data_IF_202329387453
#
_entry.id   IF_202329387453
#
_cell.length_a   1.000
_cell.length_b   1.000
_cell.length_c   1.000
_cell.angle_alpha   90.00
_cell.angle_beta   90.00
_cell.angle_gamma   90.00
#
_symmetry.space_group_name_H-M   'P 1'
#
loop_
_entity.id
_entity.type
_entity.pdbx_description
1 polymer ?
#
# COMPACT_ATOMS: atom_id res chain seq x y z
N UNK A 1 53.32 -54.83 -61.22
CA UNK A 1 52.01 -54.35 -60.56
C UNK A 1 51.70 -53.93 -59.30
N UNK A 2 51.87 -52.29 -59.11
CA UNK A 2 51.86 -50.93 -58.61
C UNK A 2 50.90 -51.07 -57.64
N UNK A 3 50.87 -51.28 -55.91
CA UNK A 3 49.75 -51.39 -55.09
C UNK A 3 50.12 -49.34 -54.39
N UNK A 4 49.00 -49.03 -54.24
CA UNK A 4 48.60 -47.51 -54.05
C UNK A 4 48.20 -47.29 -52.92
N UNK A 5 48.99 -46.85 -51.91
CA UNK A 5 48.54 -46.78 -50.28
C UNK A 5 48.04 -45.61 -50.58
N UNK A 6 46.78 -45.41 -49.59
CA UNK A 6 45.89 -44.08 -49.58
C UNK A 6 46.15 -43.58 -48.18
N UNK A 7 46.73 -42.50 -47.79
CA UNK A 7 46.99 -41.64 -46.62
C UNK A 7 45.52 -41.28 -45.86
N UNK A 8 45.09 -42.20 -44.84
CA UNK A 8 43.89 -41.40 -44.03
C UNK A 8 44.56 -40.22 -43.22
N UNK A 9 43.94 -38.76 -43.53
CA UNK A 9 44.07 -38.04 -42.93
C UNK A 9 42.62 -38.26 -41.93
N UNK A 10 42.84 -38.24 -40.28
CA UNK A 10 42.35 -37.95 -39.31
C UNK A 10 41.98 -36.78 -39.77
N UNK A 11 40.94 -35.75 -39.74
CA UNK A 11 40.53 -34.64 -39.28
C UNK A 11 40.11 -34.29 -37.86
N UNK A 12 40.89 -34.00 -36.70
CA UNK A 12 40.53 -33.74 -35.15
C UNK A 12 39.79 -32.70 -34.90
N UNK A 13 38.15 -32.49 -35.17
CA UNK A 13 37.52 -31.58 -34.96
C UNK A 13 37.42 -30.66 -33.35
N UNK A 14 38.12 -30.10 -33.06
CA UNK A 14 37.76 -29.41 -31.71
C UNK A 14 36.84 -28.92 -31.32
N UNK A 15 35.33 -29.71 -30.87
CA UNK A 15 33.95 -28.17 -30.91
C UNK A 15 34.12 -27.84 -29.33
N UNK A 16 34.73 -26.36 -28.92
CA UNK A 16 34.53 -25.32 -28.27
C UNK A 16 33.08 -25.48 -27.85
N UNK A 17 32.83 -25.79 -26.25
CA UNK A 17 31.37 -25.62 -26.25
C UNK A 17 31.47 -24.42 -25.05
N UNK A 18 30.68 -23.32 -26.56
CA UNK A 18 30.76 -22.11 -25.48
C UNK A 18 29.98 -22.50 -24.37
N UNK A 19 29.59 -22.29 -23.23
CA UNK A 19 28.84 -22.01 -22.08
C UNK A 19 28.41 -20.58 -21.78
N UNK A 20 27.36 -20.31 -21.93
CA UNK A 20 26.64 -19.05 -22.53
C UNK A 20 26.14 -19.20 -20.46
N UNK A 21 27.33 -18.85 -19.63
CA UNK A 21 26.45 -18.34 -18.45
C UNK A 21 25.85 -16.74 -18.45
N UNK A 22 24.09 -17.62 -18.19
CA UNK A 22 23.19 -16.51 -18.45
C UNK A 22 23.32 -16.28 -16.77
N UNK A 23 23.69 -14.52 -16.15
CA UNK A 23 23.42 -14.36 -15.07
C UNK A 23 21.59 -13.75 -14.63
N UNK A 24 21.17 -14.64 -14.70
CA UNK A 24 19.67 -14.95 -14.38
C UNK A 24 18.85 -15.07 -13.23
N UNK A 25 19.87 -14.62 -11.98
CA UNK A 25 18.51 -15.16 -11.12
C UNK A 25 18.65 -14.06 -9.71
N UNK A 26 19.48 -13.12 -9.61
CA UNK A 26 19.88 -11.75 -8.64
C UNK A 26 18.99 -10.91 -8.66
N UNK A 27 18.01 -10.59 -9.85
CA UNK A 27 16.99 -9.16 -9.89
C UNK A 27 16.30 -10.20 -8.77
N UNK A 28 15.32 -10.93 -9.29
CA UNK A 28 14.39 -11.45 -8.72
C UNK A 28 14.26 -11.89 -7.10
N UNK A 29 15.22 -11.85 -6.96
CA UNK A 29 15.67 -13.07 -5.21
C UNK A 29 15.71 -11.21 -4.45
N UNK A 30 16.43 -10.07 -4.96
CA UNK A 30 16.62 -8.66 -4.16
C UNK A 30 15.58 -8.15 -4.32
N UNK A 31 14.61 -7.95 -5.17
CA UNK A 31 13.27 -7.66 -5.36
C UNK A 31 12.39 -8.41 -4.41
N UNK A 32 12.06 -9.56 -3.84
CA UNK A 32 11.34 -10.39 -3.65
C UNK A 32 11.67 -10.05 -2.23
N UNK A 33 13.06 -10.13 -1.51
CA UNK A 33 13.23 -9.99 -0.70
C UNK A 33 13.33 -8.19 -0.10
N UNK A 34 13.14 -7.49 -0.60
CA UNK A 34 12.86 -6.06 -0.49
C UNK A 34 10.89 -6.17 -0.04
N UNK A 35 10.16 -6.66 -1.28
CA UNK A 35 8.96 -6.91 -1.12
C UNK A 35 8.57 -7.68 0.31
N UNK A 36 9.10 -8.64 0.80
CA UNK A 36 8.84 -9.19 2.06
C UNK A 36 9.30 -8.80 3.27
N UNK A 37 10.40 -8.05 3.28
CA UNK A 37 11.10 -6.83 4.00
C UNK A 37 9.51 -5.56 4.16
N UNK A 38 9.18 -5.00 2.85
CA UNK A 38 8.04 -4.19 2.58
C UNK A 38 7.29 -4.48 3.72
N UNK A 39 6.10 -6.20 3.46
CA UNK A 39 5.27 -6.45 4.04
C UNK A 39 4.91 -6.68 5.33
N UNK A 40 6.30 -7.20 5.77
CA UNK A 40 6.64 -7.60 7.91
C UNK A 40 6.58 -5.71 8.07
N UNK A 41 7.01 -5.01 7.34
CA UNK A 41 7.32 -3.48 8.18
C UNK A 41 5.84 -2.90 7.92
N UNK A 42 4.76 -3.19 7.65
CA UNK A 42 3.68 -2.88 7.40
C UNK A 42 2.93 -2.82 8.18
N UNK A 43 3.28 -3.74 8.98
CA UNK A 43 2.71 -4.31 10.81
C UNK A 43 2.98 -3.25 11.81
N UNK A 44 1.99 -2.93 11.78
CA UNK A 44 2.16 -2.16 13.54
C UNK A 44 1.04 -1.07 13.71
N UNK A 45 1.75 0.09 14.57
CA UNK A 45 0.85 1.55 14.59
C UNK A 45 1.07 2.46 13.78
N UNK A 46 -0.04 3.12 13.50
CA UNK A 46 0.51 4.17 12.54
C UNK A 46 0.02 5.54 12.92
N UNK A 47 0.68 6.46 13.30
CA UNK A 47 0.42 7.83 13.86
C UNK A 47 -0.24 8.68 11.84
N UNK A 48 -1.25 9.50 11.76
CA UNK A 48 -1.44 10.11 11.16
C UNK A 48 -0.89 11.84 11.39
N UNK A 49 -0.37 11.59 9.57
CA UNK A 49 0.70 13.49 9.48
C UNK A 49 0.01 14.26 8.48
N UNK A 50 -0.78 13.61 7.75
CA UNK A 50 -1.62 14.48 6.42
C UNK A 50 -2.02 13.34 5.65
N UNK A 51 -2.96 14.20 5.55
CA UNK A 51 -3.87 13.75 4.13
C UNK A 51 -3.98 14.51 2.83
N UNK A 52 -3.99 14.44 1.99
CA UNK A 52 -4.00 15.11 0.41
C UNK A 52 -5.17 14.48 -0.48
N UNK A 53 -5.74 15.11 -0.73
CA UNK A 53 -6.58 14.47 -2.07
C UNK A 53 -6.50 15.87 -2.90
N UNK A 54 -6.54 14.92 -4.21
CA UNK A 54 -6.28 15.89 -5.91
C UNK A 54 -7.80 14.92 -6.52
N UNK A 55 -8.00 15.60 -7.21
CA UNK A 55 -9.50 15.86 -7.68
C UNK A 55 -9.35 16.78 -8.92
N UNK A 56 -9.40 16.41 -10.05
CA UNK A 56 -9.64 17.86 -10.97
C UNK A 56 -8.59 18.23 -11.24
N UNK A 57 -7.02 18.29 -11.18
CA UNK A 57 -6.01 18.97 -10.99
C UNK A 57 -5.88 20.02 -9.91
N UNK A 58 -6.68 20.14 -8.86
CA UNK A 58 -6.89 20.74 -7.48
C UNK A 58 -6.50 19.49 -6.51
N UNK A 59 -5.41 19.84 -5.68
CA UNK A 59 -4.64 19.72 -4.59
C UNK A 59 -5.60 20.58 -3.11
N UNK A 60 -6.04 19.11 -1.90
CA UNK A 60 -6.83 19.62 -1.39
C UNK A 60 -6.18 19.24 0.11
N UNK A 61 -6.51 19.63 1.23
CA UNK A 61 -6.14 18.80 2.59
C UNK A 61 -7.82 18.79 3.12
N UNK A 62 -8.42 17.87 3.37
CA UNK A 62 -10.22 17.53 3.40
C UNK A 62 -9.81 17.24 4.98
N UNK A 63 -9.09 17.32 5.26
CA UNK A 63 -8.72 17.15 7.23
C UNK A 63 -8.00 18.21 7.88
N UNK A 64 -7.53 19.45 7.40
CA UNK A 64 -7.18 20.40 7.26
C UNK A 64 -5.17 20.02 8.10
N UNK A 65 -4.94 21.11 8.70
CA UNK A 65 -3.41 20.89 9.29
C UNK A 65 -3.95 19.90 10.43
N UNK A 66 -2.65 19.18 10.55
CA UNK A 66 -2.18 18.16 11.68
C UNK A 66 -3.71 17.50 11.80
N UNK A 67 -3.76 16.92 11.41
CA UNK A 67 -4.96 15.96 11.31
C UNK A 67 -4.78 14.36 12.24
N UNK A 68 -6.02 14.24 13.23
CA UNK A 68 -5.17 13.14 13.93
C UNK A 68 -6.15 11.99 13.38
N UNK A 69 -5.07 10.79 13.45
CA UNK A 69 -5.60 9.11 13.33
C UNK A 69 -4.22 8.59 13.36
N UNK A 70 -5.39 6.71 13.66
CA UNK A 70 -4.34 5.85 13.80
C UNK A 70 -4.76 4.79 12.83
N UNK A 71 -3.71 4.33 12.04
CA UNK A 71 -4.08 2.87 11.29
C UNK A 71 -3.04 2.28 12.56
N UNK A 72 -3.95 0.88 12.51
CA UNK A 72 -3.20 -0.44 12.90
C UNK A 72 -3.55 -1.70 11.92
N UNK A 73 -2.17 -2.13 11.68
CA UNK A 73 -1.85 -3.54 10.66
C UNK A 73 -1.53 -4.54 12.02
N UNK A 74 -2.60 -5.62 12.05
CA UNK A 74 -1.84 -7.02 13.02
C UNK A 74 -0.94 -7.69 11.97
N UNK A 75 0.05 -8.75 12.64
CA UNK A 75 0.12 -9.43 11.97
C UNK A 75 -0.67 -10.73 11.58
N UNK A 76 -2.14 -11.16 12.01
CA UNK A 76 -2.96 -12.17 11.63
C UNK A 76 -3.86 -11.53 10.00
N UNK A 77 -3.57 -10.14 9.57
CA UNK A 77 -4.37 -9.95 8.60
C UNK A 77 -5.60 -8.86 8.69
N UNK A 78 -5.30 -8.14 10.33
CA UNK A 78 -6.78 -7.37 10.64
C UNK A 78 -5.92 -6.06 10.84
N UNK A 79 -7.02 -5.24 10.14
CA UNK A 79 -6.79 -3.62 10.56
C UNK A 79 -7.92 -3.02 11.07
N UNK A 80 -7.42 -1.59 11.76
CA UNK A 80 -7.93 -0.99 11.91
C UNK A 80 -7.73 0.30 11.58
N UNK A 81 -8.60 1.60 10.96
CA UNK A 81 -8.49 2.72 10.68
C UNK A 81 -9.17 4.00 11.18
N UNK A 82 -8.34 5.07 12.00
CA UNK A 82 -9.24 5.79 12.40
C UNK A 82 -8.85 7.40 11.97
N UNK A 83 -9.23 8.73 11.41
CA UNK A 83 -9.14 10.03 11.03
C UNK A 83 -9.94 10.70 11.36
N UNK A 84 -9.01 12.12 11.94
CA UNK A 84 -10.30 13.05 12.63
C UNK A 84 -9.74 14.26 11.93
N UNK A 85 -10.79 15.40 11.65
CA UNK A 85 -9.77 16.63 11.53
C UNK A 85 -9.80 17.25 13.12
N UNK A 86 -9.10 17.55 13.52
CA UNK A 86 -8.70 18.29 14.54
C UNK A 86 -9.91 19.15 15.66
N UNK A 87 -10.79 19.63 14.21
CA UNK A 87 -11.49 20.85 14.54
C UNK A 87 -12.87 20.98 14.75
N UNK A 88 -13.29 20.04 14.41
CA UNK A 88 -14.51 19.20 14.97
C UNK A 88 -15.55 19.93 16.23
N UNK A 89 -16.84 20.52 15.87
CA UNK A 89 -16.91 21.15 17.08
C UNK A 89 -17.80 19.89 18.20
N UNK A 90 -18.09 21.04 19.03
CA UNK A 90 -18.65 19.79 19.89
C UNK A 90 -19.74 19.73 19.82
N UNK A 91 -20.98 18.76 20.35
CA UNK A 91 -22.23 19.24 20.50
C UNK A 91 -22.67 19.76 21.56
N UNK A 92 -23.27 20.61 21.22
CA UNK A 92 -23.91 22.13 22.07
C UNK A 92 -24.85 21.17 23.13
N UNK A 93 -25.79 20.22 22.88
CA UNK A 93 -26.49 19.91 23.58
C UNK A 93 -25.78 18.45 24.36
N UNK A 94 -24.77 17.91 24.27
CA UNK A 94 -23.71 17.03 24.90
C UNK A 94 -24.12 15.37 24.80
N UNK A 95 -24.90 15.61 23.81
CA UNK A 95 -25.60 14.22 23.26
C UNK A 95 -25.48 13.98 21.53
N UNK A 96 -24.86 12.66 21.36
CA UNK A 96 -25.17 12.39 19.98
C UNK A 96 -26.39 12.46 18.95
N UNK A 97 -27.56 12.37 19.90
CA UNK A 97 -29.08 11.96 19.33
C UNK A 97 -29.87 13.47 19.14
N UNK A 98 -29.11 14.62 19.62
CA UNK A 98 -29.93 15.64 19.68
C UNK A 98 -28.57 16.89 18.88
N UNK A 99 -27.94 16.44 18.09
CA UNK A 99 -26.64 17.36 17.26
C UNK A 99 -27.55 18.04 16.15
N UNK A 100 -27.13 18.96 16.09
CA UNK A 100 -27.83 19.79 14.47
C UNK A 100 -27.15 19.40 13.73
N UNK A 101 -28.40 20.20 12.54
CA UNK A 101 -27.50 19.09 11.33
C UNK A 101 -26.26 19.46 10.99
N UNK A 102 -25.86 20.85 11.56
CA UNK A 102 -24.54 21.40 10.98
C UNK A 102 -23.24 20.50 11.96
N UNK A 103 -23.62 20.53 13.21
CA UNK A 103 -22.76 19.54 13.86
C UNK A 103 -22.67 18.26 13.78
N UNK A 104 -23.61 17.55 12.63
CA UNK A 104 -23.90 16.19 12.36
C UNK A 104 -23.16 15.86 10.90
N UNK A 105 -23.28 16.86 10.02
CA UNK A 105 -22.41 17.39 8.90
C UNK A 105 -20.92 17.41 9.33
N UNK A 106 -20.57 18.44 10.30
CA UNK A 106 -19.00 18.24 10.68
C UNK A 106 -18.28 16.70 11.15
N UNK A 107 -19.29 16.30 11.68
CA UNK A 107 -19.00 15.22 12.34
C UNK A 107 -18.31 13.77 10.89
N UNK A 108 -19.79 14.12 10.23
CA UNK A 108 -19.49 12.68 8.85
C UNK A 108 -18.18 13.44 7.93
N UNK A 109 -18.43 14.80 7.34
CA UNK A 109 -17.22 14.79 6.32
C UNK A 109 -15.84 15.51 7.69
N UNK A 110 -16.07 15.45 8.45
CA UNK A 110 -14.68 15.39 9.41
C UNK A 110 -13.69 14.09 9.91
N UNK A 111 -14.38 13.01 9.66
CA UNK A 111 -14.12 11.75 10.61
C UNK A 111 -14.53 10.62 9.39
N UNK A 112 -13.75 10.14 9.84
CA UNK A 112 -13.61 8.02 8.97
C UNK A 112 -13.41 7.70 9.48
N UNK A 113 -13.67 6.23 10.06
CA UNK A 113 -13.31 5.07 10.82
C UNK A 113 -13.85 3.83 9.70
N UNK A 114 -13.58 2.81 10.08
CA UNK A 114 -13.38 1.36 9.62
C UNK A 114 -12.34 0.92 9.54
N UNK A 115 -12.56 -0.57 10.12
CA UNK A 115 -11.67 -1.99 10.25
C UNK A 115 -12.46 -3.45 9.20
N UNK A 116 -11.38 -4.50 9.45
CA UNK A 116 -11.57 -5.47 8.58
C UNK A 116 -10.64 -6.08 8.57
N UNK A 117 -10.70 -6.89 7.06
CA UNK A 117 -9.45 -7.73 6.73
C UNK A 117 -8.44 -6.99 5.73
N UNK A 118 -6.88 -6.96 5.84
CA UNK A 118 -6.08 -7.20 4.87
C UNK A 118 -5.02 -8.11 4.27
N UNK A 119 -5.12 -8.30 2.86
CA UNK A 119 -3.76 -8.93 2.13
C UNK A 119 -2.78 -7.82 1.57
N UNK A 120 -1.70 -8.63 1.62
CA UNK A 120 -0.58 -7.39 0.85
C UNK A 120 -0.01 -8.52 -0.64
N UNK A 121 -0.12 -7.72 -1.57
CA UNK A 121 0.54 -7.85 -2.67
C UNK A 121 1.94 -7.59 -2.99
N UNK A 122 2.83 -8.50 -2.36
CA UNK A 122 4.36 -8.39 -1.90
C UNK A 122 4.83 -7.73 -4.00
N UNK A 123 4.49 -8.15 -4.49
CA UNK A 123 5.02 -7.89 -6.50
C UNK A 123 4.79 -6.67 -6.78
N UNK A 124 3.53 -5.87 -6.09
CA UNK A 124 3.22 -4.82 -6.78
C UNK A 124 3.61 -3.81 -5.65
N UNK A 125 3.66 -4.26 -4.50
CA UNK A 125 4.16 -3.37 -3.15
C UNK A 125 2.32 -2.67 -3.26
N UNK A 126 1.44 -3.49 -2.85
CA UNK A 126 -0.19 -2.89 -2.44
C UNK A 126 -0.48 -3.95 -1.68
N UNK A 127 -1.47 -3.19 -1.06
CA UNK A 127 -2.54 -4.33 0.04
C UNK A 127 -3.68 -3.61 -0.56
N UNK A 128 -4.54 -4.54 -0.11
CA UNK A 128 -5.94 -4.47 -0.35
C UNK A 128 -6.83 -4.93 0.91
N UNK A 129 -7.80 -3.70 1.78
CA UNK A 129 -8.72 -3.96 2.77
C UNK A 129 -10.19 -4.06 2.11
N UNK A 130 -10.38 -5.36 3.13
CA UNK A 130 -12.06 -5.56 3.00
C UNK A 130 -12.62 -4.79 4.49
N UNK A 131 -12.92 -3.78 4.50
CA UNK A 131 -13.90 -3.56 5.23
C UNK A 131 -14.69 -3.87 5.96
N UNK A 132 -15.31 -4.55 6.68
CA UNK A 132 -16.20 -5.30 7.58
C UNK A 132 -17.47 -4.03 8.04
N UNK A 133 -16.63 -2.86 8.20
CA UNK A 133 -17.44 -1.93 8.79
C UNK A 133 -17.20 -0.46 8.55
N UNK A 134 -17.40 0.48 8.08
CA UNK A 134 -17.30 1.77 8.09
C UNK A 134 -18.10 2.74 7.99
N UNK A 135 -17.84 3.75 8.84
CA UNK A 135 -18.48 5.29 8.92
C UNK A 135 -18.66 6.21 7.14
N UNK A 136 -18.42 5.49 6.50
CA UNK A 136 -18.52 5.28 4.88
C UNK A 136 -19.30 4.48 4.44
N UNK A 137 -20.41 3.60 4.77
CA UNK A 137 -21.18 2.35 4.56
C UNK A 137 -21.29 2.08 2.89
N UNK A 138 -20.59 2.75 1.66
CA UNK A 138 -20.11 2.32 0.32
C UNK A 138 -18.66 1.57 0.10
N UNK A 139 -17.90 1.73 1.25
CA UNK A 139 -16.95 0.63 1.22
C UNK A 139 -17.43 -0.57 2.54
N UNK A 140 -18.13 -0.96 2.80
CA UNK A 140 -18.24 -2.20 3.44
C UNK A 140 -18.81 -3.39 2.53
N UNK A 141 -17.53 -4.30 3.28
CA UNK A 141 -17.48 -5.71 2.31
C UNK A 141 -16.69 -5.52 0.44
N UNK A 142 -16.71 -4.24 0.32
CA UNK A 142 -15.99 -3.88 -0.87
C UNK A 142 -14.36 -4.20 -0.62
N UNK A 143 -13.90 -4.88 -1.34
CA UNK A 143 -12.12 -4.63 -1.60
C UNK A 143 -11.64 -3.28 -2.21
N UNK A 144 -10.37 -2.77 -1.80
CA UNK A 144 -9.92 -1.65 -1.57
C UNK A 144 -8.42 -2.05 -1.74
N UNK A 145 -8.04 -2.30 -3.14
CA UNK A 145 -6.46 -1.92 -3.48
C UNK A 145 -5.82 -0.30 -3.32
N UNK A 146 -4.56 -0.56 -2.16
CA UNK A 146 -3.74 0.64 -2.21
C UNK A 146 -2.09 0.91 -2.74
N UNK A 147 -1.34 1.57 -3.20
CA UNK A 147 -0.22 0.86 -2.95
C UNK A 147 0.35 1.74 -1.98
N UNK A 148 1.25 1.36 -1.46
CA UNK A 148 2.25 2.13 -0.40
C UNK A 148 3.99 2.06 -0.40
N UNK A 149 4.12 2.84 0.31
CA UNK A 149 5.68 2.56 0.27
C UNK A 149 6.26 3.09 1.19
N UNK A 150 7.15 2.82 2.49
CA UNK A 150 8.00 2.41 3.73
C UNK A 150 9.37 3.02 3.98
N UNK A 151 9.85 4.34 4.18
CA UNK A 151 10.79 5.09 4.45
C UNK A 151 10.98 5.41 5.84
N UNK A 152 11.90 4.55 6.98
CA UNK A 152 12.45 4.19 8.07
C UNK A 152 10.83 3.92 8.63
N UNK A 153 10.77 5.32 9.21
CA UNK A 153 9.20 5.30 10.07
C UNK A 153 8.06 6.02 9.57
N UNK A 154 8.16 6.17 8.25
CA UNK A 154 7.15 6.74 7.63
C UNK A 154 6.58 5.96 6.36
N UNK A 155 5.36 5.88 6.23
CA UNK A 155 4.13 5.05 5.49
C UNK A 155 3.58 5.69 5.04
N UNK A 156 3.88 5.73 3.10
CA UNK A 156 2.85 6.58 2.39
C UNK A 156 1.93 5.76 1.98
N UNK A 157 0.78 6.34 1.77
CA UNK A 157 -0.31 5.64 1.09
C UNK A 157 -1.30 5.97 0.24
N UNK A 158 -1.56 5.70 -1.13
CA UNK A 158 -1.75 6.44 -2.09
C UNK A 158 -3.59 5.38 -2.37
N UNK A 159 -4.49 5.86 -2.26
CA UNK A 159 -5.89 5.35 -2.43
C UNK A 159 -6.40 6.35 -3.69
N UNK A 160 -6.50 5.70 -5.08
CA UNK A 160 -6.81 5.93 -6.17
C UNK A 160 -8.38 6.34 -6.51
N UNK A 161 -9.35 5.87 -4.89
CA UNK A 161 -10.55 5.81 -4.94
C UNK A 161 -11.15 6.34 -3.47
N UNK A 162 -10.33 7.94 -3.22
CA UNK A 162 -10.52 8.31 -1.82
C UNK A 162 -12.46 8.16 -1.78
N UNK A 163 -12.78 8.03 -0.50
CA UNK A 163 -14.26 8.62 -0.25
C UNK A 163 -14.82 9.83 -0.49
N UNK A 164 -14.01 11.06 -1.19
CA UNK A 164 -14.59 11.72 -1.66
C UNK A 164 -14.37 12.50 -3.35
N UNK A 165 -14.32 11.30 -3.86
CA UNK A 165 -13.77 11.22 -5.18
C UNK A 165 -12.23 11.36 -5.30
N UNK A 166 -11.37 11.13 -6.14
CA UNK A 166 -9.77 11.69 -6.75
C UNK A 166 -9.20 10.71 -6.17
N UNK A 167 -8.00 11.03 -6.11
CA UNK A 167 -6.67 9.94 -5.29
C UNK A 167 -6.29 10.83 -4.01
N UNK A 168 -6.55 9.83 -2.86
CA UNK A 168 -6.23 10.46 -1.67
C UNK A 168 -4.34 9.78 -1.21
N UNK A 169 -3.77 10.77 -0.69
CA UNK A 169 -2.59 10.58 -0.11
C UNK A 169 -2.24 10.60 0.62
N UNK A 170 -2.05 9.70 1.71
CA UNK A 170 -2.15 9.74 3.28
C UNK A 170 -0.40 9.72 3.86
N UNK A 171 0.11 10.04 4.39
CA UNK A 171 1.21 10.56 5.53
C UNK A 171 0.71 9.83 6.50
N UNK A 172 2.00 8.87 7.01
CA UNK A 172 1.55 8.14 8.30
C UNK A 172 3.45 8.54 9.18
N UNK A 173 3.35 8.06 10.74
CA UNK A 173 4.31 7.92 11.16
C UNK A 173 4.31 6.51 12.12
N UNK A 174 5.35 6.11 12.17
CA UNK A 174 5.16 5.46 13.21
C UNK A 174 4.79 5.55 14.49
N UNK A 175 3.89 4.74 15.44
CA UNK A 175 4.02 5.17 16.63
C UNK A 175 5.25 4.46 17.75
N UNK A 176 5.04 5.04 18.31
CA UNK A 176 6.65 5.07 19.12
C UNK A 176 6.15 4.29 20.44
#
# INVERSE_FOLDING_TARGET
MKASIRKLVAVFSVSTAFAVLMPFAASDASAQQKAAGTAKQLIGHWMLVSVKNEQDGKTTEPLGPNPKGLFIFDGKGRYALMIFRPDIPKFASNSRNTGTPEENKAVVLGSLAHFGTYSINEKEVTYTIRPEASTYPNWTGIDQKRSFSISKDELKIINPSGSRGGTSTLIWKRAK
#
